data_IF_085146730152
#
_entry.id   IF_085146730152
#
_cell.length_a   1.000
_cell.length_b   1.000
_cell.length_c   1.000
_cell.angle_alpha   90.00
_cell.angle_beta   90.00
_cell.angle_gamma   90.00
#
_symmetry.space_group_name_H-M   'P 1'
#
loop_
_entity.id
_entity.type
_entity.pdbx_description
1 polymer ?
#
# COMPACT_ATOMS: atom_id res chain seq x y z
N UNK A 1 -10.93 -30.92 -20.37
CA UNK A 1 -11.62 -29.44 -19.24
C UNK A 1 -10.40 -29.33 -18.33
N UNK A 2 -9.31 -29.84 -17.90
CA UNK A 2 -8.61 -28.93 -17.14
C UNK A 2 -7.83 -27.61 -17.70
N UNK A 3 -7.20 -27.65 -18.84
CA UNK A 3 -7.11 -27.17 -19.94
C UNK A 3 -7.38 -25.43 -20.35
N UNK A 4 -8.31 -25.34 -20.65
CA UNK A 4 -9.14 -24.41 -21.07
C UNK A 4 -9.26 -23.49 -19.43
N UNK A 5 -9.32 -23.97 -18.28
CA UNK A 5 -9.21 -23.43 -16.83
C UNK A 5 -7.42 -22.73 -17.19
N UNK A 6 -6.70 -22.95 -17.21
CA UNK A 6 -5.69 -22.63 -17.19
C UNK A 6 -5.46 -21.16 -18.23
N UNK A 7 -5.78 -21.41 -19.28
CA UNK A 7 -6.16 -20.10 -20.54
C UNK A 7 -6.57 -19.21 -19.89
N UNK A 8 -7.98 -19.50 -19.39
CA UNK A 8 -8.82 -18.25 -18.28
C UNK A 8 -8.32 -17.50 -17.45
N UNK A 9 -7.36 -18.58 -16.31
CA UNK A 9 -6.39 -17.98 -14.77
C UNK A 9 -5.28 -17.32 -15.19
N UNK A 10 -4.76 -17.66 -16.63
CA UNK A 10 -3.33 -16.58 -17.20
C UNK A 10 -4.06 -15.47 -17.39
N UNK A 11 -4.80 -15.25 -18.17
CA UNK A 11 -5.63 -13.86 -18.80
C UNK A 11 -5.99 -13.08 -17.08
N UNK A 12 -6.45 -13.64 -15.90
CA UNK A 12 -6.75 -12.89 -14.86
C UNK A 12 -5.65 -12.16 -14.47
N UNK A 13 -4.58 -13.02 -14.65
CA UNK A 13 -3.16 -12.97 -14.31
C UNK A 13 -2.56 -11.68 -15.07
N UNK A 14 -3.10 -11.51 -16.07
CA UNK A 14 -2.22 -10.19 -16.81
C UNK A 14 -2.95 -9.03 -16.42
N UNK A 15 -4.37 -9.25 -16.37
CA UNK A 15 -5.04 -7.79 -16.02
C UNK A 15 -5.21 -7.56 -14.20
N UNK A 16 -4.69 -8.73 -13.47
CA UNK A 16 -5.23 -8.09 -12.23
C UNK A 16 -3.51 -7.53 -12.13
N UNK A 17 -2.77 -6.32 -12.80
CA UNK A 17 -1.62 -5.75 -12.42
C UNK A 17 -1.86 -3.72 -12.34
N UNK A 18 -3.10 -3.83 -11.70
CA UNK A 18 -3.45 -1.95 -11.89
C UNK A 18 -2.27 -1.30 -11.08
N UNK A 19 -0.93 -2.23 -10.47
CA UNK A 19 -0.18 -1.34 -10.17
C UNK A 19 1.02 -1.03 -11.42
N UNK A 20 0.60 -1.27 -12.49
CA UNK A 20 1.54 -1.46 -13.98
C UNK A 20 1.29 -0.23 -14.46
N UNK A 21 0.25 0.58 -14.22
CA UNK A 21 0.21 2.05 -15.19
C UNK A 21 0.96 2.97 -14.59
N UNK A 22 1.84 3.14 -14.96
CA UNK A 22 3.10 3.89 -15.20
C UNK A 22 4.75 3.59 -14.81
N UNK A 23 5.29 2.44 -15.81
CA UNK A 23 6.39 2.51 -15.96
C UNK A 23 7.08 1.52 -18.12
N UNK A 24 7.23 2.99 -18.53
CA UNK A 24 7.66 2.62 -19.96
C UNK A 24 9.26 2.43 -19.37
N UNK A 25 9.52 0.69 -19.98
CA UNK A 25 10.96 0.59 -20.52
C UNK A 25 12.07 0.84 -19.67
N UNK A 26 12.81 0.04 -19.31
CA UNK A 26 14.00 -1.17 -19.54
C UNK A 26 15.19 -1.52 -18.82
N UNK A 27 15.09 -2.36 -19.52
CA UNK A 27 16.48 -2.91 -18.51
C UNK A 27 16.18 -4.50 -18.01
N UNK A 28 16.67 -5.87 -18.44
CA UNK A 28 17.34 -7.25 -18.09
C UNK A 28 16.63 -7.75 -19.05
N UNK A 29 17.88 -8.49 -19.83
CA UNK A 29 17.80 -9.77 -20.84
C UNK A 29 17.02 -10.87 -20.61
N UNK A 30 16.53 -11.91 -21.30
CA UNK A 30 16.12 -13.63 -21.27
C UNK A 30 16.66 -14.08 -22.29
N UNK A 31 17.22 -14.76 -22.30
CA UNK A 31 17.90 -15.99 -23.36
C UNK A 31 17.28 -15.75 -24.79
N UNK A 32 17.80 -16.07 -26.06
CA UNK A 32 17.35 -16.43 -27.09
C UNK A 32 16.35 -17.64 -27.86
N UNK A 33 15.20 -17.02 -27.42
CA UNK A 33 14.38 -18.61 -27.98
C UNK A 33 13.36 -17.41 -29.28
N UNK A 34 13.72 -18.22 -30.43
CA UNK A 34 13.31 -17.44 -31.87
C UNK A 34 12.77 -16.60 -31.82
N UNK A 35 12.90 -15.65 -32.59
CA UNK A 35 11.68 -14.53 -33.03
C UNK A 35 10.04 -14.84 -33.21
N UNK A 36 10.15 -16.05 -33.80
CA UNK A 36 8.32 -16.67 -33.73
C UNK A 36 8.06 -16.78 -32.31
N UNK A 37 8.74 -17.16 -31.00
CA UNK A 37 8.49 -17.14 -29.76
C UNK A 37 7.90 -15.78 -29.17
N UNK A 38 8.72 -14.59 -29.74
CA UNK A 38 8.68 -13.22 -29.35
C UNK A 38 7.07 -13.08 -29.77
N UNK A 39 6.91 -13.15 -31.27
CA UNK A 39 5.86 -12.94 -31.79
C UNK A 39 4.34 -13.57 -31.59
N UNK A 40 4.44 -15.28 -31.24
CA UNK A 40 3.26 -15.77 -30.87
C UNK A 40 2.65 -15.12 -29.28
N UNK A 41 4.18 -14.83 -28.32
CA UNK A 41 3.86 -14.25 -27.50
C UNK A 41 3.39 -12.64 -26.94
N UNK A 42 3.53 -11.92 -28.09
CA UNK A 42 3.25 -10.28 -28.03
C UNK A 42 1.53 -10.71 -28.70
N UNK A 43 1.20 -11.54 -29.72
CA UNK A 43 0.19 -11.64 -30.16
C UNK A 43 -1.30 -12.46 -29.15
N UNK A 44 -0.57 -13.33 -28.65
CA UNK A 44 -1.88 -13.19 -27.18
C UNK A 44 -1.49 -12.71 -26.21
N UNK A 45 -0.57 -11.96 -26.08
CA UNK A 45 -0.80 -10.51 -25.06
C UNK A 45 -1.53 -9.57 -25.37
N UNK A 46 -1.54 -9.09 -26.83
CA UNK A 46 -2.16 -7.92 -27.18
C UNK A 46 -3.98 -8.07 -28.01
N UNK A 47 -3.93 -9.45 -29.07
CA UNK A 47 -5.07 -9.82 -29.88
C UNK A 47 -5.69 -11.17 -28.80
N UNK A 48 -7.09 -9.94 -28.29
CA UNK A 48 -7.96 -11.32 -27.47
C UNK A 48 -8.39 -12.37 -28.51
N UNK A 49 -8.61 -12.06 -30.45
CA UNK A 49 -9.09 -12.59 -31.09
C UNK A 49 -8.31 -14.08 -31.43
N UNK A 50 -6.71 -13.94 -31.05
CA UNK A 50 -5.70 -14.77 -31.09
C UNK A 50 -5.81 -15.71 -29.66
N UNK A 51 -5.66 -15.05 -28.75
CA UNK A 51 -6.38 -15.74 -27.76
C UNK A 51 -7.70 -16.70 -27.25
N UNK A 52 -8.93 -16.18 -28.09
CA UNK A 52 -10.08 -16.77 -28.02
C UNK A 52 -9.51 -18.57 -29.08
N UNK A 53 -9.49 -18.45 -29.93
CA UNK A 53 -9.08 -18.92 -31.13
C UNK A 53 -7.93 -20.23 -30.85
N UNK A 54 -6.72 -19.84 -30.08
CA UNK A 54 -6.08 -20.77 -29.56
C UNK A 54 -6.98 -21.70 -28.14
N UNK A 55 -7.54 -21.00 -27.46
CA UNK A 55 -8.29 -21.88 -26.74
C UNK A 55 -9.26 -22.54 -27.05
N UNK A 56 -9.80 -22.30 -27.91
CA UNK A 56 -11.02 -23.09 -29.07
C UNK A 56 -9.68 -24.25 -29.69
N UNK A 57 -8.81 -23.99 -30.09
CA UNK A 57 -7.95 -25.37 -30.81
C UNK A 57 -7.75 -26.00 -30.23
N UNK A 58 -7.22 -25.55 -28.80
CA UNK A 58 -6.79 -26.75 -27.66
C UNK A 58 -7.96 -27.09 -27.29
N UNK A 59 -8.63 -26.40 -26.82
CA UNK A 59 -10.48 -27.51 -26.61
C UNK A 59 -10.73 -28.86 -27.50
N UNK A 60 -10.75 -28.32 -29.02
CA UNK A 60 -10.72 -29.39 -30.05
C UNK A 60 -9.71 -30.38 -29.86
N UNK A 61 -9.04 -29.66 -29.37
CA UNK A 61 -7.57 -31.00 -29.64
C UNK A 61 -7.59 -32.30 -28.18
N UNK A 62 -9.07 -31.90 -27.64
CA UNK A 62 -9.02 -33.43 -26.67
C UNK A 62 -9.33 -34.27 -27.09
N UNK A 63 -8.24 -35.52 -26.41
CA UNK A 63 -8.70 -36.72 -26.60
C UNK A 63 -7.87 -37.25 -28.26
N UNK A 64 -7.25 -35.80 -29.05
CA UNK A 64 -6.95 -36.42 -30.16
C UNK A 64 -5.20 -35.88 -30.35
N UNK A 65 -4.60 -37.26 -30.60
CA UNK A 65 -3.31 -37.26 -30.79
C UNK A 65 -2.46 -37.09 -32.27
N UNK A 66 -3.05 -36.72 -33.12
CA UNK A 66 -2.71 -35.66 -34.39
C UNK A 66 -1.81 -34.88 -34.30
N UNK A 67 -1.20 -34.89 -34.83
CA UNK A 67 0.30 -33.81 -34.89
C UNK A 67 -0.32 -32.79 -35.14
N UNK A 68 -1.12 -32.16 -35.38
CA UNK A 68 -1.60 -30.80 -35.48
C UNK A 68 -1.67 -30.69 -33.86
N UNK A 69 -2.58 -31.40 -33.38
CA UNK A 69 -3.16 -31.39 -32.21
C UNK A 69 -1.87 -31.39 -31.15
N UNK A 70 -0.38 -32.10 -31.30
CA UNK A 70 0.51 -31.89 -30.59
C UNK A 70 1.36 -30.67 -30.79
N UNK A 71 1.74 -30.04 -31.78
CA UNK A 71 1.83 -28.65 -32.10
C UNK A 71 1.02 -27.52 -31.16
N UNK A 72 0.24 -27.91 -31.19
CA UNK A 72 -1.17 -26.57 -30.33
C UNK A 72 -1.02 -26.65 -29.05
N UNK A 73 -0.61 -28.10 -28.87
CA UNK A 73 -0.90 -28.18 -27.38
C UNK A 73 0.58 -27.69 -26.89
N UNK A 74 1.77 -28.05 -27.32
CA UNK A 74 3.34 -27.46 -27.11
C UNK A 74 3.44 -25.56 -26.99
N UNK A 75 2.60 -25.66 -28.23
CA UNK A 75 2.85 -23.87 -28.60
C UNK A 75 1.80 -23.22 -27.12
N UNK A 76 0.69 -23.97 -26.82
CA UNK A 76 -0.07 -23.33 -25.87
C UNK A 76 0.63 -23.35 -24.12
N UNK A 77 1.62 -24.48 -24.05
CA UNK A 77 2.80 -24.74 -23.05
C UNK A 77 3.39 -23.84 -22.90
N UNK A 78 4.33 -23.46 -23.71
CA UNK A 78 5.49 -22.70 -23.94
C UNK A 78 4.99 -21.09 -24.10
N UNK A 79 3.56 -20.84 -24.43
CA UNK A 79 2.81 -19.07 -24.20
C UNK A 79 2.64 -19.16 -22.74
N UNK A 80 2.36 -20.09 -22.24
CA UNK A 80 1.80 -20.03 -20.91
C UNK A 80 3.40 -20.24 -19.42
N UNK A 81 4.25 -20.91 -20.00
CA UNK A 81 5.22 -20.26 -19.37
C UNK A 81 5.92 -19.62 -19.62
N UNK A 82 5.72 -18.78 -20.79
CA UNK A 82 6.60 -17.29 -21.04
C UNK A 82 5.55 -16.23 -20.01
N UNK A 83 4.41 -16.59 -19.91
CA UNK A 83 3.60 -15.49 -19.64
C UNK A 83 3.88 -15.81 -18.23
N UNK A 84 4.06 -16.97 -17.37
CA UNK A 84 4.35 -17.06 -15.84
C UNK A 84 5.84 -16.75 -15.38
N UNK A 85 6.62 -16.49 -16.34
CA UNK A 85 7.82 -16.13 -16.43
C UNK A 85 7.94 -14.84 -15.97
N UNK A 86 7.07 -13.99 -17.17
CA UNK A 86 6.85 -12.60 -17.41
C UNK A 86 6.12 -12.43 -15.75
N UNK A 87 5.32 -12.89 -15.24
CA UNK A 87 4.53 -12.54 -14.12
C UNK A 87 5.66 -12.71 -13.07
N UNK A 88 6.52 -13.76 -13.00
CA UNK A 88 7.97 -13.67 -12.18
C UNK A 88 8.60 -12.42 -12.22
N UNK A 89 9.26 -12.44 -13.03
CA UNK A 89 10.19 -11.00 -13.17
C UNK A 89 9.73 -10.19 -13.10
N UNK A 90 7.94 -9.59 -13.40
CA UNK A 90 7.50 -8.42 -13.23
C UNK A 90 6.99 -8.01 -11.77
N UNK A 91 6.95 -9.48 -10.94
CA UNK A 91 6.65 -9.09 -9.46
C UNK A 91 7.95 -9.13 -8.62
N UNK A 92 8.94 -9.92 -8.90
CA UNK A 92 9.83 -9.42 -8.22
C UNK A 92 10.91 -8.37 -8.68
N UNK A 93 10.46 -7.79 -9.75
CA UNK A 93 11.08 -6.67 -10.01
C UNK A 93 10.45 -5.44 -9.34
N UNK A 94 9.19 -5.42 -8.84
CA UNK A 94 8.37 -4.60 -8.38
C UNK A 94 8.52 -4.76 -6.67
N UNK A 95 8.56 -6.09 -6.45
CA UNK A 95 9.00 -5.92 -5.05
C UNK A 95 10.34 -5.74 -4.86
N UNK A 96 11.41 -5.97 -5.89
CA UNK A 96 12.87 -5.22 -5.36
C UNK A 96 12.72 -3.36 -5.54
N UNK A 97 11.81 -3.15 -6.16
CA UNK A 97 11.84 -1.52 -6.20
C UNK A 97 11.12 -1.10 -5.05
N UNK A 98 10.13 -2.21 -4.48
CA UNK A 98 9.25 -1.58 -3.13
C UNK A 98 10.25 -1.42 -2.18
N UNK A 99 11.00 -2.93 -1.89
CA UNK A 99 12.24 -2.46 -0.69
C UNK A 99 12.95 -1.19 -1.24
N UNK A 100 13.46 -1.26 -2.14
CA UNK A 100 14.21 0.31 -2.63
C UNK A 100 13.44 1.62 -1.86
N UNK A 101 12.73 1.67 -2.41
CA UNK A 101 11.91 2.71 -2.31
C UNK A 101 11.17 2.89 -0.51
N UNK A 102 11.38 1.78 0.14
CA UNK A 102 11.53 1.90 1.67
C UNK A 102 12.53 2.34 2.25
N UNK A 103 13.56 2.15 1.76
CA UNK A 103 15.05 1.67 2.59
C UNK A 103 14.95 3.32 2.02
N UNK A 104 15.42 3.93 1.15
CA UNK A 104 15.19 5.60 1.04
C UNK A 104 14.47 6.28 1.47
N UNK A 105 13.16 5.37 2.00
CA UNK A 105 12.46 6.96 2.47
C UNK A 105 12.70 7.30 3.66
N UNK A 106 13.16 8.88 3.86
CA UNK A 106 13.68 9.42 5.17
C UNK A 106 12.82 9.88 6.23
N UNK A 107 11.27 9.32 5.82
CA UNK A 107 10.17 9.75 6.72
C UNK A 107 9.95 8.14 7.69
N UNK A 108 10.26 7.35 7.44
CA UNK A 108 10.47 5.74 7.79
C UNK A 108 11.45 5.66 8.90
N UNK A 109 11.45 5.35 10.53
CA UNK A 109 12.42 5.14 11.10
C UNK A 109 12.89 3.56 11.12
N UNK A 110 14.32 3.04 11.23
CA UNK A 110 14.86 2.28 10.82
C UNK A 110 13.88 1.08 11.32
N UNK A 111 13.21 0.89 12.31
CA UNK A 111 12.24 -0.10 12.96
C UNK A 111 10.72 -0.54 11.65
N UNK A 112 10.63 0.59 11.23
CA UNK A 112 9.23 0.57 10.15
C UNK A 112 9.75 -0.10 9.08
N UNK A 113 11.12 0.14 8.67
CA UNK A 113 11.88 0.02 7.35
C UNK A 113 11.86 -1.66 7.54
N UNK A 114 12.41 -1.96 8.51
CA UNK A 114 13.06 -3.20 8.85
C UNK A 114 11.40 -4.23 9.08
N UNK A 115 10.28 -3.69 9.34
CA UNK A 115 9.00 -4.10 9.52
C UNK A 115 8.64 -4.50 8.17
N UNK A 116 8.45 -3.05 7.60
CA UNK A 116 7.85 -3.47 6.21
C UNK A 116 8.57 -4.00 4.74
N UNK A 117 10.10 -4.04 5.11
CA UNK A 117 10.87 -5.19 4.70
C UNK A 117 11.25 -6.47 4.69
N UNK A 118 10.26 -7.29 5.98
CA UNK A 118 10.69 -8.30 6.32
C UNK A 118 9.38 -9.30 5.69
N UNK A 119 8.21 -8.38 5.26
CA UNK A 119 7.00 -8.68 4.94
C UNK A 119 7.22 -8.85 2.91
N UNK A 120 8.32 -8.10 2.94
CA UNK A 120 8.65 -7.78 1.29
C UNK A 120 9.28 -9.16 0.94
N UNK A 121 10.33 -9.53 1.99
CA UNK A 121 11.51 -10.40 1.56
C UNK A 121 11.31 -11.83 1.51
N UNK A 122 9.88 -12.05 3.03
CA UNK A 122 9.39 -13.13 2.79
C UNK A 122 8.29 -13.64 1.75
N UNK A 123 7.52 -13.03 1.07
CA UNK A 123 6.94 -13.35 -0.11
C UNK A 123 7.94 -12.97 -1.10
N UNK A 124 8.86 -12.31 -1.23
CA UNK A 124 9.69 -12.55 -2.40
C UNK A 124 10.28 -14.10 -2.88
N UNK A 125 10.76 -14.85 -0.95
CA UNK A 125 11.18 -16.02 -1.00
C UNK A 125 10.20 -16.81 -1.51
N UNK A 126 8.67 -16.99 -1.27
CA UNK A 126 7.81 -17.97 -1.79
C UNK A 126 7.84 -17.21 -3.31
N UNK A 127 7.75 -16.19 -3.76
CA UNK A 127 7.84 -16.15 -5.15
C UNK A 127 9.02 -16.50 -5.73
N UNK A 128 9.96 -16.64 -5.35
CA UNK A 128 11.28 -17.02 -6.12
C UNK A 128 10.91 -18.73 -6.39
N UNK A 129 10.66 -19.19 -5.30
CA UNK A 129 10.52 -20.73 -5.56
C UNK A 129 9.23 -21.11 -6.27
N UNK A 130 8.20 -20.12 -6.43
CA UNK A 130 7.21 -21.12 -7.13
C UNK A 130 7.83 -20.94 -8.56
N UNK A 131 8.36 -19.61 -8.38
CA UNK A 131 9.01 -19.06 -10.02
C UNK A 131 9.44 -20.43 -10.68
N UNK A 132 10.52 -21.19 -9.61
CA UNK A 132 11.57 -22.00 -10.31
C UNK A 132 11.00 -23.17 -10.45
N UNK A 133 9.68 -23.63 -10.43
CA UNK A 133 8.93 -24.52 -10.57
C UNK A 133 8.47 -24.27 -12.38
N UNK A 134 8.28 -23.16 -13.01
CA UNK A 134 7.61 -22.54 -13.97
C UNK A 134 8.55 -23.47 -15.33
N UNK A 135 9.92 -23.56 -15.51
CA UNK A 135 10.46 -23.88 -16.67
C UNK A 135 10.09 -25.62 -16.88
N UNK A 136 9.83 -26.31 -15.88
CA UNK A 136 9.80 -27.85 -16.21
C UNK A 136 8.37 -28.05 -15.42
N UNK A 137 7.33 -27.17 -15.84
CA UNK A 137 6.02 -27.54 -15.06
C UNK A 137 5.28 -28.61 -16.35
N UNK A 138 4.73 -29.55 -16.44
CA UNK A 138 3.69 -29.96 -17.02
C UNK A 138 2.25 -29.04 -17.09
N UNK A 139 1.45 -28.99 -17.84
CA UNK A 139 0.34 -28.47 -18.27
C UNK A 139 -0.53 -28.82 -16.84
N UNK A 140 -0.86 -29.42 -15.71
CA UNK A 140 -1.28 -29.69 -14.69
C UNK A 140 -0.27 -28.72 -13.11
N UNK A 141 0.42 -28.77 -13.71
CA UNK A 141 1.71 -28.04 -12.74
C UNK A 141 1.48 -26.77 -12.83
N UNK A 142 1.63 -26.10 -13.96
CA UNK A 142 1.36 -24.68 -14.87
C UNK A 142 0.11 -23.93 -14.09
N UNK A 143 -1.14 -25.05 -13.95
CA UNK A 143 -2.03 -24.33 -13.28
C UNK A 143 -2.11 -24.08 -11.94
N UNK A 144 -1.20 -24.82 -11.34
CA UNK A 144 -1.14 -25.14 -9.79
C UNK A 144 -0.36 -23.90 -9.61
N UNK A 145 0.81 -23.67 -10.17
CA UNK A 145 1.65 -22.13 -10.34
C UNK A 145 1.04 -21.26 -10.68
N UNK A 146 -0.06 -21.20 -11.47
CA UNK A 146 -0.67 -19.65 -11.75
C UNK A 146 -1.58 -19.60 -10.63
N UNK A 147 -2.56 -20.63 -10.12
CA UNK A 147 -3.10 -20.35 -8.82
C UNK A 147 -2.42 -20.03 -7.83
N UNK A 148 -1.37 -20.27 -7.49
CA UNK A 148 -0.64 -20.22 -6.28
C UNK A 148 0.05 -18.69 -6.54
N UNK A 149 0.71 -18.53 -7.26
CA UNK A 149 1.09 -16.77 -8.08
C UNK A 149 -0.44 -15.82 -7.60
N UNK A 150 -1.23 -16.12 -8.15
CA UNK A 150 -2.51 -15.15 -7.89
C UNK A 150 -3.14 -15.28 -6.44
N UNK A 151 -2.70 -16.64 -5.90
CA UNK A 151 -3.40 -15.82 -4.22
C UNK A 151 -1.90 -15.22 -3.90
N UNK A 152 -1.03 -15.62 -4.06
CA UNK A 152 0.44 -14.78 -3.51
C UNK A 152 0.40 -13.45 -3.43
N UNK A 153 0.07 -12.89 -5.04
CA UNK A 153 -0.01 -11.84 -5.32
C UNK A 153 -1.29 -11.15 -4.22
N UNK A 154 -2.33 -11.69 -4.27
CA UNK A 154 -3.50 -11.16 -3.31
C UNK A 154 -3.02 -11.18 -2.03
N UNK A 155 -2.48 -12.16 -1.39
CA UNK A 155 -1.90 -12.13 -0.11
C UNK A 155 -1.04 -10.79 0.34
N UNK A 156 0.12 -10.66 -0.32
CA UNK A 156 1.05 -9.94 -0.67
C UNK A 156 0.28 -8.40 -0.77
N UNK A 157 -0.51 -7.92 -1.64
CA UNK A 157 -1.57 -6.85 -1.03
C UNK A 157 -2.03 -6.34 -0.17
N UNK A 158 -2.78 -7.62 0.70
CA UNK A 158 -3.19 -7.34 1.60
C UNK A 158 -2.30 -7.02 2.74
N UNK A 159 -1.07 -7.73 2.70
CA UNK A 159 -0.64 -8.23 4.00
C UNK A 159 0.58 -6.30 3.65
N UNK A 160 0.58 -6.11 2.72
CA UNK A 160 1.46 -4.62 2.67
C UNK A 160 0.45 -3.56 2.77
N UNK A 161 -0.49 -3.82 2.69
CA UNK A 161 -1.40 -2.50 2.91
C UNK A 161 -1.45 -2.64 4.37
N UNK A 162 -1.68 -3.35 4.62
CA UNK A 162 -2.03 -3.91 6.43
C UNK A 162 -0.92 -2.96 7.31
N UNK A 163 0.76 -3.07 6.78
CA UNK A 163 1.59 -2.80 7.69
C UNK A 163 1.54 -1.45 7.10
N UNK A 164 1.79 -0.95 5.87
CA UNK A 164 1.48 0.44 5.25
C UNK A 164 0.37 1.11 6.64
N UNK A 165 -0.54 0.99 6.31
CA UNK A 165 -1.92 1.92 7.41
C UNK A 165 -1.89 1.37 8.19
N UNK A 166 -0.98 0.68 9.24
CA UNK A 166 -0.78 1.11 10.43
C UNK A 166 0.63 1.24 10.98
N UNK A 167 1.42 1.60 9.90
CA UNK A 167 2.81 2.60 9.98
C UNK A 167 1.92 4.18 10.25
N UNK A 168 0.87 4.54 8.98
CA UNK A 168 0.09 5.75 9.12
C UNK A 168 -0.54 6.12 10.31
N UNK A 169 -1.22 4.90 11.06
CA UNK A 169 -1.68 5.36 12.20
C UNK A 169 -0.89 5.52 13.07
N UNK A 170 0.45 4.90 13.50
CA UNK A 170 1.55 4.96 13.98
C UNK A 170 1.29 6.49 14.33
N UNK A 171 1.80 7.09 12.96
CA UNK A 171 2.04 8.37 13.08
C UNK A 171 1.34 9.04 13.33
N UNK A 172 0.04 9.22 13.04
CA UNK A 172 -1.20 9.78 13.57
C UNK A 172 -0.88 9.43 15.68
N UNK A 173 -0.85 8.86 15.76
CA UNK A 173 -0.74 8.93 17.05
C UNK A 173 0.31 9.55 18.14
N UNK A 174 1.62 9.10 17.41
CA UNK A 174 2.84 10.19 17.40
C UNK A 174 2.76 11.90 17.25
N UNK A 175 1.65 12.33 16.45
CA UNK A 175 1.03 13.79 16.42
C UNK A 175 0.41 14.01 17.26
N UNK A 176 -0.31 12.94 17.72
CA UNK A 176 -1.64 13.36 19.06
C UNK A 176 -0.60 13.61 20.35
N UNK A 177 0.52 12.97 20.16
CA UNK A 177 1.23 12.93 21.61
C UNK A 177 2.28 14.14 21.87
N UNK A 178 2.52 14.84 20.50
CA UNK A 178 3.06 15.81 20.15
C UNK A 178 2.64 17.06 20.68
N UNK A 179 1.05 17.16 20.12
CA UNK A 179 0.00 17.97 20.41
C UNK A 179 0.16 18.48 21.96
N UNK A 180 -0.39 17.15 22.83
CA UNK A 180 -0.59 16.77 24.10
C UNK A 180 0.46 17.86 24.83
N UNK A 181 1.78 17.10 24.29
CA UNK A 181 2.71 17.68 24.95
C UNK A 181 2.88 19.66 24.90
N UNK A 182 2.90 20.09 23.55
CA UNK A 182 2.73 21.21 23.17
C UNK A 182 1.61 22.25 23.78
N UNK A 183 -0.07 21.34 23.88
CA UNK A 183 -0.42 22.28 25.22
C UNK A 183 -0.15 22.99 26.90
N UNK A 184 0.77 21.24 27.07
CA UNK A 184 1.34 21.51 28.46
C UNK A 184 2.31 22.79 28.23
N UNK A 185 3.27 22.61 27.37
CA UNK A 185 4.04 23.54 26.90
C UNK A 185 3.28 25.19 26.85
N UNK A 186 2.18 25.40 25.95
CA UNK A 186 1.25 26.68 26.02
C UNK A 186 1.00 26.88 27.17
N UNK A 187 0.25 26.11 28.07
CA UNK A 187 -0.34 26.56 29.56
C UNK A 187 0.67 26.86 30.34
N UNK A 188 2.07 26.28 30.35
CA UNK A 188 3.32 26.81 31.17
C UNK A 188 3.47 28.32 30.68
N UNK A 189 4.06 28.23 29.02
CA UNK A 189 4.13 29.38 28.96
C UNK A 189 3.30 30.80 29.57
N UNK A 190 1.86 30.57 29.26
CA UNK A 190 0.77 31.28 29.48
C UNK A 190 0.92 32.10 31.46
N UNK A 191 1.05 31.14 31.93
CA UNK A 191 1.03 30.79 33.61
C UNK A 191 2.41 32.11 33.63
N UNK A 192 3.42 31.72 33.42
CA UNK A 192 5.38 32.48 33.49
C UNK A 192 4.63 33.60 32.74
N UNK A 193 3.89 34.26 31.98
CA UNK A 193 4.16 35.22 31.08
C UNK A 193 3.12 36.39 31.38
N UNK A 194 2.13 35.61 32.60
CA UNK A 194 0.65 36.31 32.98
C UNK A 194 -0.52 36.53 31.51
N UNK A 195 -0.02 35.65 30.46
CA UNK A 195 -0.89 36.17 29.42
C UNK A 195 -2.51 35.87 29.76
N UNK A 196 -3.08 35.66 31.47
CA UNK A 196 -4.38 34.79 31.18
C UNK A 196 -5.29 35.63 30.70
N UNK A 197 -5.00 36.53 30.38
CA UNK A 197 -6.52 37.85 30.49
C UNK A 197 -6.68 38.11 28.88
N UNK A 198 -5.66 38.09 28.30
CA UNK A 198 -5.83 37.98 26.37
C UNK A 198 -6.74 37.91 25.68
N UNK A 199 -7.71 38.66 25.85
CA UNK A 199 -8.78 38.57 24.86
C UNK A 199 -8.79 36.98 24.50
N UNK A 200 -9.57 35.94 24.90
CA UNK A 200 -10.02 34.54 24.74
C UNK A 200 -9.02 33.92 24.43
N UNK A 201 -7.65 34.18 24.64
CA UNK A 201 -6.46 32.88 24.55
C UNK A 201 -6.97 31.47 25.47
N UNK A 202 -7.26 31.51 26.51
CA UNK A 202 -8.09 30.52 27.28
C UNK A 202 -8.85 29.46 26.32
N UNK A 203 -10.05 30.32 25.72
CA UNK A 203 -10.94 29.65 24.81
C UNK A 203 -10.23 28.85 23.65
N UNK A 204 -9.67 29.44 22.98
CA UNK A 204 -8.76 28.42 21.99
C UNK A 204 -7.80 27.75 22.65
N UNK A 205 -7.12 27.42 23.84
CA UNK A 205 -6.47 26.84 24.41
C UNK A 205 -7.72 25.44 24.69
N UNK A 206 -8.38 25.94 25.46
CA UNK A 206 -9.89 24.81 25.92
C UNK A 206 -10.22 24.32 24.46
N UNK A 207 -10.13 25.04 23.12
CA UNK A 207 -10.89 24.80 22.02
C UNK A 207 -9.39 23.45 21.53
N UNK A 208 -8.60 24.08 21.10
CA UNK A 208 -7.37 23.22 20.91
C UNK A 208 -7.29 21.95 22.04
N UNK A 209 -7.32 21.93 23.25
CA UNK A 209 -7.33 20.87 23.91
C UNK A 209 -8.33 19.52 23.85
N UNK A 210 -9.94 20.66 23.65
CA UNK A 210 -10.68 19.38 23.02
C UNK A 210 -10.37 18.44 21.70
N UNK A 211 -9.98 19.33 20.80
CA UNK A 211 -9.62 18.50 19.81
C UNK A 211 -8.50 17.73 19.45
N UNK A 212 -7.52 17.77 20.23
CA UNK A 212 -6.68 17.08 20.66
C UNK A 212 -7.59 15.71 20.62
N UNK A 213 -8.32 15.67 22.46
CA UNK A 213 -8.84 15.01 23.23
C UNK A 213 -10.27 13.72 22.04
N UNK A 214 -10.70 14.51 20.95
CA UNK A 214 -11.24 14.24 19.61
C UNK A 214 -10.44 13.30 19.18
N UNK A 215 -9.60 13.73 18.93
CA UNK A 215 -8.40 12.62 17.78
C UNK A 215 -8.04 11.83 18.42
N UNK A 216 -7.59 11.46 19.79
CA UNK A 216 -7.29 10.87 20.28
C UNK A 216 -8.33 9.34 20.61
N UNK A 217 -9.60 10.29 20.74
CA UNK A 217 -10.72 9.07 20.99
C UNK A 217 -10.68 8.44 19.46
N UNK A 218 -10.95 9.17 18.25
CA UNK A 218 -11.26 8.47 17.22
C UNK A 218 -9.92 7.34 17.01
N UNK A 219 -8.33 8.30 17.11
CA UNK A 219 -7.28 7.64 16.91
C UNK A 219 -7.67 5.94 17.57
N UNK A 220 -7.97 5.85 19.29
CA UNK A 220 -8.16 4.76 19.97
C UNK A 220 -8.90 3.65 19.43
N UNK A 221 -10.08 4.49 18.91
CA UNK A 221 -11.52 3.41 17.83
C UNK A 221 -11.12 3.18 16.77
N UNK A 222 -10.25 4.12 15.82
CA UNK A 222 -9.52 3.76 14.56
C UNK A 222 -8.38 1.79 14.70
N UNK A 223 -7.59 2.15 15.74
CA UNK A 223 -6.89 1.09 16.46
C UNK A 223 -7.21 -0.02 16.72
N UNK A 224 -8.46 0.15 17.77
CA UNK A 224 -9.04 -1.32 17.81
C UNK A 224 -9.79 -1.79 16.66
N UNK A 225 -10.71 -1.13 15.88
CA UNK A 225 -11.01 -1.53 14.66
C UNK A 225 -9.97 -2.40 13.93
N UNK A 226 -9.05 -1.48 13.53
CA UNK A 226 -8.05 -2.08 12.87
C UNK A 226 -7.20 -3.74 13.08
N UNK A 227 -7.39 -3.38 14.37
CA UNK A 227 -7.02 -4.83 15.24
C UNK A 227 -7.74 -5.65 14.85
N UNK A 228 -8.70 -5.73 15.12
CA UNK A 228 -10.35 -6.72 14.42
C UNK A 228 -9.98 -7.14 13.26
N UNK A 229 -9.84 -6.01 12.35
CA UNK A 229 -9.66 -6.21 10.76
C UNK A 229 -8.44 -7.24 10.49
N UNK A 230 -7.33 -6.69 10.97
CA UNK A 230 -6.19 -8.19 11.04
C UNK A 230 -6.64 -9.36 11.55
N UNK A 231 -7.03 -9.21 12.68
CA UNK A 231 -7.46 -10.54 12.97
C UNK A 231 -8.71 -11.54 12.48
N UNK A 232 -9.27 -10.94 11.64
CA UNK A 232 -10.49 -11.35 10.79
C UNK A 232 -9.62 -11.67 9.14
N UNK A 233 -8.41 -11.00 8.75
CA UNK A 233 -7.74 -11.62 8.35
C UNK A 233 -6.70 -12.67 8.02
N UNK A 234 -6.61 -12.28 9.46
CA UNK A 234 -5.78 -13.71 9.63
C UNK A 234 -6.54 -15.31 9.93
N UNK A 235 -7.89 -15.36 10.06
CA UNK A 235 -9.04 -16.49 10.39
C UNK A 235 -9.68 -16.40 9.12
N UNK A 236 -8.60 -15.86 7.78
CA UNK A 236 -9.11 -15.69 6.47
C UNK A 236 -10.66 -15.66 6.13
N UNK A 237 -11.62 -14.65 6.91
CA UNK A 237 -12.58 -14.40 6.87
C UNK A 237 -12.57 -12.81 6.63
N UNK A 238 -11.92 -11.69 5.58
CA UNK A 238 -11.61 -10.11 6.36
C UNK A 238 -12.66 -9.71 6.13
N UNK A 239 -13.30 -8.86 6.91
CA UNK A 239 -14.46 -8.14 7.57
C UNK A 239 -14.53 -6.79 6.68
N UNK A 240 -14.80 -6.56 5.43
CA UNK A 240 -14.71 -5.25 5.01
C UNK A 240 -15.20 -4.12 5.46
N UNK A 241 -16.33 -4.02 6.19
CA UNK A 241 -17.24 -3.55 6.86
C UNK A 241 -16.37 -2.58 8.37
N UNK A 242 -15.55 -4.08 9.12
CA UNK A 242 -14.53 -2.98 10.56
C UNK A 242 -13.46 -2.35 9.49
N UNK A 243 -12.56 -2.86 8.21
CA UNK A 243 -11.80 -2.19 7.65
C UNK A 243 -12.27 -0.52 7.33
N UNK A 244 -13.56 -0.46 6.74
CA UNK A 244 -14.28 0.61 6.48
C UNK A 244 -14.00 1.48 7.74
N UNK A 245 -15.20 1.10 9.08
CA UNK A 245 -15.08 2.79 9.66
C UNK A 245 -13.45 2.09 10.34
N UNK A 246 -13.26 1.35 10.53
CA UNK A 246 -11.49 1.50 11.07
C UNK A 246 -11.02 3.00 9.62
N UNK A 247 -11.11 3.19 8.78
CA UNK A 247 -10.35 4.42 7.97
C UNK A 247 -11.59 5.68 8.22
N UNK A 248 -13.00 5.68 8.32
CA UNK A 248 -13.46 6.34 8.74
C UNK A 248 -13.06 6.92 10.25
N UNK A 249 -12.70 6.11 11.05
CA UNK A 249 -12.23 7.23 12.54
C UNK A 249 -10.88 7.24 12.58
N UNK A 250 -9.96 7.13 11.16
CA UNK A 250 -8.64 7.12 11.14
C UNK A 250 -8.59 8.90 10.33
N UNK A 251 -10.06 8.92 9.40
CA UNK A 251 -9.90 10.33 9.13
C UNK A 251 -10.34 11.66 10.15
N UNK A 252 -11.75 10.91 10.67
CA UNK A 252 -12.18 11.76 12.07
C UNK A 252 -10.77 12.54 12.48
N UNK A 253 -10.00 11.39 13.23
CA UNK A 253 -8.65 11.72 13.64
C UNK A 253 -7.77 12.81 13.00
N UNK A 254 -7.37 12.74 11.79
CA UNK A 254 -6.70 13.44 10.94
C UNK A 254 -7.44 14.83 10.57
N UNK A 255 -8.80 14.77 10.71
CA UNK A 255 -9.86 15.95 10.20
C UNK A 255 -9.48 17.11 11.90
N UNK A 256 -10.01 16.66 13.13
CA UNK A 256 -9.65 16.88 14.20
C UNK A 256 -7.87 17.58 14.44
N UNK A 257 -7.37 16.69 14.11
CA UNK A 257 -5.68 17.76 14.72
C UNK A 257 -5.19 18.48 13.34
N UNK A 258 -6.06 18.68 12.15
CA UNK A 258 -6.21 19.83 11.26
C UNK A 258 -6.70 21.24 11.93
N UNK A 259 -7.75 20.89 12.18
CA UNK A 259 -8.83 21.88 13.34
C UNK A 259 -7.76 22.40 14.38
N UNK A 260 -7.17 21.45 15.11
CA UNK A 260 -6.43 21.69 16.25
C UNK A 260 -4.69 22.31 15.50
N UNK A 261 -4.72 22.12 14.87
CA UNK A 261 -3.74 23.24 14.23
C UNK A 261 -4.25 24.48 13.81
N UNK A 262 -4.77 24.62 13.04
CA UNK A 262 -5.46 25.97 13.12
C UNK A 262 -6.17 26.73 14.09
N UNK A 263 -6.54 26.18 15.44
CA UNK A 263 -6.62 26.91 16.69
C UNK A 263 -5.11 27.33 17.12
N UNK A 264 -4.34 26.24 17.26
CA UNK A 264 -2.54 26.59 17.46
C UNK A 264 -2.51 28.07 16.72
N UNK A 265 -2.24 27.72 15.67
CA UNK A 265 -1.86 29.29 14.80
C UNK A 265 -2.94 30.34 15.24
N UNK A 266 -3.95 30.69 15.98
CA UNK A 266 -5.08 31.62 16.66
C UNK A 266 -4.04 31.82 17.74
N UNK A 267 -3.91 30.74 18.72
CA UNK A 267 -3.30 30.93 19.89
C UNK A 267 -1.54 31.35 19.74
N UNK A 268 -1.21 30.97 19.03
CA UNK A 268 0.66 31.84 18.43
C UNK A 268 0.68 33.25 17.95
N UNK A 269 -0.84 33.91 17.34
CA UNK A 269 -0.37 35.22 17.19
C UNK A 269 -1.30 35.91 18.21
N UNK A 270 -1.87 35.35 18.87
CA UNK A 270 -2.26 35.66 20.12
C UNK A 270 -1.30 36.14 21.79
N UNK A 271 -0.19 34.84 21.36
CA UNK A 271 0.45 34.67 22.30
C UNK A 271 2.01 35.89 21.66
N UNK A 272 1.77 36.49 20.65
CA UNK A 272 2.53 37.17 20.03
C UNK A 272 2.08 38.18 20.40
N UNK A 273 0.97 38.82 20.79
CA UNK A 273 0.39 40.10 20.99
C UNK A 273 0.79 40.49 22.41
N UNK A 274 0.90 39.28 23.29
CA UNK A 274 1.03 39.38 25.08
C UNK A 274 2.46 39.71 25.02
N UNK A 275 3.28 39.50 23.84
CA UNK A 275 5.20 39.99 24.10
C UNK A 275 5.13 41.05 23.74
N UNK A 276 4.34 41.91 23.06
CA UNK A 276 4.47 43.04 22.76
C UNK A 276 4.42 44.13 23.53
N UNK A 277 4.11 43.93 24.84
CA UNK A 277 3.79 45.25 25.86
C UNK A 277 5.14 45.26 26.84
N UNK A 278 6.12 45.60 26.43
CA UNK A 278 6.74 46.81 27.21
C UNK A 278 7.00 47.80 26.90
N UNK A 279 6.47 48.48 27.34
CA UNK A 279 6.96 50.35 27.03
C UNK A 279 6.47 51.22 25.92
N UNK A 280 4.88 51.61 26.33
CA UNK A 280 4.81 52.77 26.20
C UNK A 280 4.41 53.97 27.35
N UNK A 281 5.89 53.84 28.26
CA UNK A 281 5.98 54.32 29.09
C UNK A 281 7.25 54.99 29.27
N UNK A 282 7.34 55.85 28.35
CA UNK A 282 8.95 56.83 29.18
C UNK A 282 9.17 57.62 27.76
N UNK A 283 8.52 58.34 27.39
CA UNK A 283 8.61 59.70 26.49
C UNK A 283 7.52 60.93 26.83
N UNK A 284 7.13 60.68 27.99
CA UNK A 284 6.49 61.80 28.22
C UNK A 284 7.06 62.86 29.53
N UNK A 285 8.27 63.50 29.72
CA UNK A 285 8.15 64.45 30.54
C UNK A 285 8.87 65.74 30.15
N UNK A 286 8.36 66.59 29.49
CA UNK A 286 8.98 67.91 29.31
C UNK A 286 8.48 68.64 30.48
N UNK A 287 10.08 68.96 31.20
CA UNK A 287 10.42 70.21 31.50
C UNK A 287 11.74 70.16 32.45
#
# INVERSE_FOLDING_TARGET
MKFQILVITLIALVSLSPLALAYQQQGGSILPIGEKWKELRERFQNDEQYRNTLREQVKNCIGSESAECLEIRENAREIARGVLNRVCTNNAGTLENLKLRIQENNKLSDEEKTELISVIDEHKAEFDEICAQVNDADATKMKEIASKLRSLIKELKIKYGISKDLLHLRRIGLVIQRAEHLETKLQSYIDNNQCNDTNGTQELIDSFKSKIAEARASYDESKALWQQFVDSVRQGNPNTEILRQAQEKKQAAQLELKEAHQILKEILVKLRECRIEPEEISQNNPE
#
